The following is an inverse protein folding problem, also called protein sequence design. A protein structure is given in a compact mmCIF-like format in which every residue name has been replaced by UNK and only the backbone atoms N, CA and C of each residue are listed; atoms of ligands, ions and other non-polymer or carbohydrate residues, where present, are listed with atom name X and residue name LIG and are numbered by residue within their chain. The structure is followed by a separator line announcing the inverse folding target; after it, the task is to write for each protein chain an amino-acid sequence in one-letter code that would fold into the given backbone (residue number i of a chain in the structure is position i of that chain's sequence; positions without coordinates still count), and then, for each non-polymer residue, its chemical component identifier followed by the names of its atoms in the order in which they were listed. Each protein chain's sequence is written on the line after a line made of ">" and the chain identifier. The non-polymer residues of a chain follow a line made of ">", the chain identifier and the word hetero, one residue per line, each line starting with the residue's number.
data_IF_842756530488
#
_entry.id   IF_842756530488
#
_cell.length_a   1.000
_cell.length_b   1.000
_cell.length_c   1.000
_cell.angle_alpha   90.00
_cell.angle_beta   90.00
_cell.angle_gamma   90.00
#
_symmetry.space_group_name_H-M   'P 1'
#
loop_
_entity.id
_entity.type
_entity.pdbx_description
1 polymer ?
#
# COMPACT_ATOMS: atom_id res chain seq x y z
N UNK A 1 19.56 -9.93 11.84
CA UNK A 1 19.49 -11.79 11.71
C UNK A 1 18.65 -12.08 10.20
N UNK A 2 17.74 -12.03 10.50
CA UNK A 2 17.12 -12.76 9.82
C UNK A 2 16.51 -11.79 7.93
N UNK A 3 16.78 -11.07 7.56
CA UNK A 3 17.43 -10.17 6.67
C UNK A 3 18.58 -10.60 6.04
N UNK A 4 19.27 -10.58 6.38
CA UNK A 4 21.03 -10.51 6.56
C UNK A 4 21.20 -11.85 6.15
N UNK A 5 20.60 -13.05 6.50
CA UNK A 5 20.55 -14.17 6.30
C UNK A 5 19.55 -14.69 4.71
N UNK A 6 18.58 -14.02 4.90
CA UNK A 6 17.55 -14.33 3.56
C UNK A 6 18.42 -13.90 2.32
N UNK A 7 19.46 -12.13 2.48
CA UNK A 7 20.11 -11.86 1.11
C UNK A 7 21.38 -12.57 0.97
N UNK A 8 21.89 -13.33 2.30
CA UNK A 8 22.62 -14.74 1.65
C UNK A 8 22.21 -15.91 0.81
N UNK A 9 21.14 -16.37 0.72
CA UNK A 9 20.29 -16.77 0.01
C UNK A 9 20.18 -16.35 -0.74
N UNK A 10 19.46 -14.95 -1.37
CA UNK A 10 18.92 -14.38 -2.47
C UNK A 10 20.14 -14.14 -3.25
N UNK A 11 21.13 -13.21 -2.98
CA UNK A 11 22.35 -12.65 -3.59
C UNK A 11 22.60 -13.86 -4.91
N UNK A 12 22.99 -15.35 -4.46
CA UNK A 12 23.29 -16.18 -4.90
C UNK A 12 22.57 -16.16 -6.52
N UNK A 13 21.24 -16.68 -5.93
CA UNK A 13 20.02 -16.81 -6.82
C UNK A 13 19.77 -15.44 -8.21
N UNK A 14 20.06 -14.37 -7.80
CA UNK A 14 20.08 -13.26 -8.44
C UNK A 14 18.51 -12.37 -8.81
N UNK A 15 18.30 -11.67 -8.27
CA UNK A 15 17.26 -10.78 -8.62
C UNK A 15 16.46 -10.85 -9.47
N UNK A 16 16.24 -11.17 -10.47
CA UNK A 16 15.88 -11.64 -11.70
C UNK A 16 14.67 -12.88 -12.00
N UNK A 17 15.45 -13.73 -11.11
CA UNK A 17 15.15 -15.41 -10.64
C UNK A 17 14.05 -15.41 -9.97
N UNK A 18 14.38 -14.47 -8.17
CA UNK A 18 13.03 -14.01 -8.00
C UNK A 18 12.21 -13.60 -8.08
N UNK A 19 12.47 -12.17 -9.01
CA UNK A 19 11.05 -12.09 -9.50
C UNK A 19 10.17 -12.97 -10.21
N UNK A 20 10.87 -14.11 -11.19
CA UNK A 20 10.62 -14.59 -11.78
C UNK A 20 9.28 -15.85 -10.98
N UNK A 21 10.10 -15.83 -10.03
CA UNK A 21 9.55 -17.12 -8.79
C UNK A 21 8.02 -16.47 -8.22
N UNK A 22 8.01 -15.27 -8.36
CA UNK A 22 6.32 -14.50 -8.18
C UNK A 22 5.32 -14.82 -9.46
N UNK A 23 5.66 -15.15 -10.47
CA UNK A 23 4.97 -15.49 -11.59
C UNK A 23 3.66 -16.54 -11.07
N UNK A 24 2.61 -15.86 -10.79
CA UNK A 24 1.32 -16.89 -10.49
C UNK A 24 1.22 -16.80 -8.89
N UNK A 25 1.85 -15.58 -8.22
CA UNK A 25 1.15 -15.63 -6.81
C UNK A 25 -0.07 -14.65 -6.86
N UNK A 26 -1.03 -15.70 -6.16
CA UNK A 26 -2.04 -15.16 -6.11
C UNK A 26 -2.65 -13.75 -5.21
N UNK A 27 -3.54 -12.91 -5.70
CA UNK A 27 -3.58 -11.58 -5.16
C UNK A 27 -5.08 -11.65 -4.70
N UNK A 28 -4.81 -10.82 -3.76
CA UNK A 28 -6.26 -10.77 -2.73
C UNK A 28 -7.41 -10.64 -3.67
N UNK A 29 -9.16 -11.09 -3.08
CA UNK A 29 -9.72 -10.89 -3.98
C UNK A 29 -10.22 -9.71 -4.19
N UNK A 30 -10.42 -9.29 -5.54
CA UNK A 30 -11.51 -7.78 -6.19
C UNK A 30 -10.12 -6.75 -6.34
N UNK A 31 -8.81 -7.12 -6.08
CA UNK A 31 -7.72 -6.35 -6.47
C UNK A 31 -7.92 -5.33 -7.65
N UNK A 32 -7.63 -6.47 -8.53
CA UNK A 32 -7.42 -5.43 -9.90
C UNK A 32 -8.68 -4.80 -10.22
N UNK A 33 -10.34 -5.26 -9.63
CA UNK A 33 -11.21 -4.05 -9.67
C UNK A 33 -11.20 -3.06 -8.90
N UNK A 34 -11.04 -3.47 -7.42
CA UNK A 34 -10.64 -2.31 -6.78
C UNK A 34 -10.18 -1.15 -7.20
N UNK A 35 -8.64 -1.38 -7.70
CA UNK A 35 -7.53 -0.81 -8.10
C UNK A 35 -8.48 0.33 -9.05
N UNK A 36 -8.40 -0.83 -10.20
CA UNK A 36 -9.15 -0.10 -11.55
C UNK A 36 -10.54 0.68 -11.21
N UNK A 37 -11.07 0.85 -10.14
CA UNK A 37 -12.69 1.34 -9.70
C UNK A 37 -11.47 2.96 -9.14
N UNK A 38 -10.84 2.94 -8.50
CA UNK A 38 -10.35 4.06 -7.44
C UNK A 38 -9.57 5.04 -8.71
N UNK A 39 -8.70 4.07 -9.46
CA UNK A 39 -8.18 4.97 -10.49
C UNK A 39 -8.73 5.69 -11.97
N UNK A 40 -9.94 4.84 -11.57
CA UNK A 40 -10.80 5.81 -12.59
C UNK A 40 -11.49 6.75 -11.89
N UNK A 41 -11.81 6.92 -10.73
CA UNK A 41 -11.98 8.30 -9.64
C UNK A 41 -10.84 9.13 -9.71
N UNK A 42 -9.83 9.08 -10.09
CA UNK A 42 -8.43 9.88 -10.04
C UNK A 42 -7.92 9.73 -8.47
N UNK A 43 -7.89 8.24 -7.96
CA UNK A 43 -7.29 8.02 -6.35
C UNK A 43 -6.01 7.69 -6.44
N UNK A 44 -5.21 8.01 -6.50
CA UNK A 44 -4.00 7.54 -6.38
C UNK A 44 -3.72 6.59 -5.93
N UNK A 45 -2.97 5.30 -5.77
CA UNK A 45 -2.71 4.35 -5.59
C UNK A 45 -1.01 4.32 -4.90
N UNK A 46 -0.79 3.72 -3.47
CA UNK A 46 0.55 3.21 -3.52
C UNK A 46 0.79 1.79 -2.45
N UNK A 47 1.72 1.41 -2.96
CA UNK A 47 2.10 0.11 -1.93
C UNK A 47 3.19 0.28 -0.96
N UNK A 48 2.90 0.30 0.30
CA UNK A 48 3.90 -0.05 1.33
C UNK A 48 3.97 -1.18 2.13
N UNK A 49 5.37 -1.94 2.15
CA UNK A 49 5.75 -2.84 2.25
C UNK A 49 6.87 -3.20 3.26
N UNK A 50 7.05 -3.87 4.52
CA UNK A 50 8.20 -4.08 4.71
C UNK A 50 9.13 -5.42 4.07
N UNK A 51 8.48 -6.34 2.81
CA UNK A 51 9.19 -6.73 2.24
C UNK A 51 9.94 -6.53 1.36
N UNK A 52 10.83 -7.41 0.72
CA UNK A 52 11.92 -6.76 -0.49
C UNK A 52 11.44 -6.18 -1.64
N UNK A 53 11.77 -5.32 -2.13
CA UNK A 53 11.74 -4.05 -2.96
C UNK A 53 11.24 -4.59 -4.33
N UNK A 54 12.13 -6.03 -4.69
CA UNK A 54 11.92 -6.48 -6.04
C UNK A 54 10.80 -7.09 -6.08
N UNK A 55 10.14 -7.78 -5.39
CA UNK A 55 8.72 -8.50 -4.99
C UNK A 55 7.75 -7.18 -4.88
N UNK A 56 7.80 -5.94 -4.05
CA UNK A 56 6.77 -4.63 -4.31
C UNK A 56 7.22 -4.34 -5.60
N UNK A 57 8.05 -4.22 -6.36
CA UNK A 57 7.97 -3.49 -7.62
C UNK A 57 7.19 -4.72 -8.49
N UNK A 58 7.73 -5.60 -8.58
CA UNK A 58 6.86 -6.58 -9.55
C UNK A 58 5.50 -6.12 -9.17
N UNK A 59 4.87 -7.01 -8.00
CA UNK A 59 3.24 -6.47 -7.88
C UNK A 59 2.79 -4.96 -8.28
N UNK A 60 3.54 -3.55 -7.73
CA UNK A 60 3.49 -2.67 -8.15
C UNK A 60 3.29 -2.17 -9.84
N UNK A 61 4.14 -3.34 -10.86
CA UNK A 61 3.90 -3.09 -12.06
C UNK A 61 2.54 -4.10 -12.42
N UNK A 62 2.87 -5.17 -11.89
CA UNK A 62 1.48 -6.01 -11.89
C UNK A 62 0.23 -5.48 -12.07
N UNK A 63 0.14 -4.17 -11.25
CA UNK A 63 -0.87 -3.75 -10.63
C UNK A 63 -1.07 -2.09 -11.10
N UNK A 64 0.07 -1.79 -11.95
CA UNK A 64 -0.29 -0.45 -12.45
C UNK A 64 -0.06 0.77 -11.05
N UNK A 65 0.53 0.23 -10.32
CA UNK A 65 0.77 1.24 -9.17
C UNK A 65 2.32 2.03 -9.27
N UNK A 66 2.34 3.24 -9.23
CA UNK A 66 3.62 4.23 -9.70
C UNK A 66 3.85 4.11 -8.42
N UNK A 67 3.30 4.44 -7.23
CA UNK A 67 3.99 4.71 -5.59
C UNK A 67 3.94 3.82 -4.98
N UNK A 68 5.73 2.96 -4.61
CA UNK A 68 5.92 1.87 -4.06
C UNK A 68 6.90 2.04 -2.58
N UNK A 69 7.06 1.52 -2.06
CA UNK A 69 8.43 1.41 -1.04
C UNK A 69 8.48 -0.38 -0.67
N UNK A 70 9.84 -0.87 -0.60
CA UNK A 70 9.72 -1.59 -0.05
C UNK A 70 11.60 -1.45 0.32
N UNK A 71 11.99 -2.68 1.10
CA UNK A 71 13.34 -3.34 2.05
C UNK A 71 14.04 -3.69 0.49
N UNK A 72 15.00 -2.33 0.49
CA UNK A 72 16.23 -2.74 -0.90
C UNK A 72 17.14 -3.81 -0.31
N UNK A 73 17.20 -4.53 -1.40
CA UNK A 73 18.69 -5.71 -1.17
C UNK A 73 19.43 -5.09 -2.61
N UNK A 74 20.65 -4.37 -2.16
CA UNK A 74 21.41 -4.08 -3.03
C UNK A 74 22.60 -5.22 -3.93
N UNK A 75 22.72 -5.26 -4.48
CA UNK A 75 23.82 -5.98 -5.67
C UNK A 75 24.79 -6.57 -4.25
N UNK A 76 25.47 -5.25 -4.18
CA UNK A 76 26.51 -5.48 -2.90
C UNK A 76 26.16 -6.18 -1.44
N UNK A 77 24.93 -6.77 -1.40
CA UNK A 77 24.57 -7.25 -0.19
C UNK A 77 24.20 -6.33 0.70
N UNK A 78 24.12 -4.71 0.55
CA UNK A 78 23.56 -3.82 1.71
C UNK A 78 22.08 -4.03 1.46
N UNK A 79 21.80 -3.85 2.63
CA UNK A 79 20.06 -3.86 3.16
C UNK A 79 19.80 -2.77 3.60
N UNK A 80 19.10 -1.52 2.89
CA UNK A 80 18.17 -0.30 3.18
C UNK A 80 16.80 -0.79 3.80
N UNK A 81 16.56 -0.75 4.82
CA UNK A 81 15.91 -1.74 5.74
C UNK A 81 14.36 -0.67 5.29
N UNK A 82 13.12 -1.55 5.23
CA UNK A 82 11.78 -0.55 5.56
C UNK A 82 11.14 -1.46 6.63
N UNK A 83 10.84 -0.33 7.93
CA UNK A 83 10.51 -0.86 9.50
C UNK A 83 8.76 -0.64 9.16
N UNK A 84 7.77 -1.40 9.90
CA UNK A 84 6.69 -1.01 10.12
C UNK A 84 6.64 0.59 10.46
N UNK A 85 7.21 1.00 11.07
CA UNK A 85 7.51 2.29 11.41
C UNK A 85 7.50 3.63 10.46
N UNK A 86 8.30 3.33 9.51
CA UNK A 86 8.47 4.25 8.25
C UNK A 86 7.02 3.75 7.12
N UNK A 87 6.44 3.21 7.52
CA UNK A 87 5.06 3.07 6.55
C UNK A 87 4.26 4.52 6.66
N UNK A 88 4.29 4.98 7.96
CA UNK A 88 3.21 5.95 8.47
C UNK A 88 3.77 7.38 8.09
N UNK A 89 5.18 7.54 8.13
CA UNK A 89 5.81 8.66 7.47
C UNK A 89 5.98 8.58 5.79
N UNK A 90 6.26 7.59 5.05
CA UNK A 90 5.92 7.30 3.64
C UNK A 90 4.89 7.95 3.25
N UNK A 91 3.53 6.95 3.90
CA UNK A 91 2.09 7.33 3.65
C UNK A 91 1.94 9.25 4.16
N UNK A 92 1.84 9.76 4.73
CA UNK A 92 1.95 11.34 4.72
C UNK A 92 2.93 11.90 3.70
N UNK A 93 4.39 11.54 3.62
CA UNK A 93 5.14 12.35 2.49
C UNK A 93 4.41 12.15 0.97
N UNK A 94 3.91 10.73 0.72
CA UNK A 94 3.06 10.61 -0.18
C UNK A 94 2.08 11.94 -0.65
N UNK A 95 1.14 11.64 0.24
CA UNK A 95 -0.02 12.67 0.32
C UNK A 95 -0.10 14.00 0.11
N UNK A 96 1.38 14.63 0.92
CA UNK A 96 1.95 16.06 0.55
C UNK A 96 2.58 16.20 -0.50
N UNK A 97 3.20 15.33 -1.23
CA UNK A 97 3.40 15.61 -2.67
C UNK A 97 2.36 15.33 -4.10
N UNK A 98 1.16 15.04 -3.32
CA UNK A 98 0.48 14.65 -4.10
C UNK A 98 -1.06 15.64 -3.99
N UNK A 99 -0.36 16.71 -2.53
CA UNK A 99 -1.22 17.74 -2.09
C UNK A 99 -2.55 17.10 -1.84
N UNK A 100 -3.12 15.89 -1.41
CA UNK A 100 -4.16 15.39 -0.64
C UNK A 100 -3.99 15.25 0.80
N UNK A 101 -5.27 15.79 0.89
CA UNK A 101 -5.18 16.57 2.32
C UNK A 101 -5.59 15.17 3.24
N UNK A 102 -4.95 15.18 4.49
CA UNK A 102 -5.13 13.65 5.24
C UNK A 102 -6.72 12.89 5.40
N UNK A 103 -7.60 13.41 5.41
CA UNK A 103 -9.01 12.77 5.78
C UNK A 103 -9.60 12.21 4.24
N UNK A 104 -8.49 12.67 3.03
CA UNK A 104 -8.94 12.05 1.90
C UNK A 104 -8.08 10.95 1.61
N UNK A 105 -6.91 10.31 2.48
CA UNK A 105 -6.34 9.69 2.52
C UNK A 105 -6.70 7.78 3.35
N UNK A 106 -6.40 7.29 2.89
CA UNK A 106 -6.94 5.80 3.46
C UNK A 106 -6.02 4.97 3.27
N UNK A 107 -5.93 4.05 4.04
CA UNK A 107 -4.62 2.63 4.29
C UNK A 107 -5.22 1.17 4.46
N UNK A 108 -5.01 0.45 3.49
CA UNK A 108 -5.72 -1.06 4.16
C UNK A 108 -4.35 -1.52 5.05
N UNK A 109 -4.25 -2.55 5.98
CA UNK A 109 -3.78 -3.54 6.44
C UNK A 109 -3.93 -4.61 6.86
N UNK A 110 -3.19 -5.50 7.29
CA UNK A 110 -3.72 -6.66 7.91
C UNK A 110 -3.11 -7.41 8.71
N UNK A 111 -2.29 -6.25 9.43
CA UNK A 111 -1.42 -6.85 10.40
C UNK A 111 -0.93 -5.85 11.49
N UNK A 112 -0.29 -6.14 12.60
CA UNK A 112 0.15 -5.43 13.90
C UNK A 112 1.28 -4.49 13.27
N UNK A 113 1.87 -4.68 12.25
CA UNK A 113 2.89 -4.23 11.28
C UNK A 113 2.57 -2.65 10.43
N UNK A 114 0.90 -2.84 10.72
CA UNK A 114 0.26 -1.72 9.84
C UNK A 114 -0.64 -0.98 10.81
N UNK A 115 -0.60 -1.35 11.64
CA UNK A 115 -1.50 -0.39 12.86
C UNK A 115 -0.87 1.33 12.86
N UNK A 116 0.36 1.58 12.69
CA UNK A 116 0.65 2.90 12.81
C UNK A 116 0.58 3.32 11.61
N UNK A 117 0.78 2.70 10.39
CA UNK A 117 0.02 3.53 8.95
C UNK A 117 -1.46 3.99 9.24
N UNK A 118 -2.36 2.72 9.44
CA UNK A 118 -3.52 2.92 9.88
C UNK A 118 -3.98 4.22 10.73
N UNK A 119 -3.31 4.29 11.83
CA UNK A 119 -3.37 5.66 12.71
C UNK A 119 -2.91 6.63 12.14
N UNK A 120 -2.30 6.77 10.81
CA UNK A 120 -1.51 8.01 10.05
C UNK A 120 -2.58 8.63 9.04
N UNK A 121 -4.00 8.10 8.82
CA UNK A 121 -4.81 8.54 7.44
C UNK A 121 -6.34 8.91 7.95
N UNK A 122 -6.72 9.42 7.39
CA UNK A 122 -8.20 9.77 7.54
C UNK A 122 -9.26 8.57 7.63
N UNK A 123 -8.96 7.34 6.56
CA UNK A 123 -9.75 6.13 6.56
C UNK A 123 -8.73 5.05 7.13
N UNK A 124 -8.74 4.85 7.87
CA UNK A 124 -7.93 3.60 8.35
C UNK A 124 -9.06 2.27 7.99
N UNK A 125 -8.33 1.17 7.27
CA UNK A 125 -9.13 -0.03 7.06
C UNK A 125 -8.51 -1.37 7.63
N UNK A 126 -8.82 -2.01 8.07
CA UNK A 126 -8.04 -3.46 8.32
C UNK A 126 -8.94 -4.28 7.76
N UNK A 127 -8.25 -5.55 7.03
CA UNK A 127 -8.56 -6.40 6.24
C UNK A 127 -8.15 -7.42 6.71
N UNK A 128 -9.29 -8.59 7.41
CA UNK A 128 -8.21 -9.88 7.99
C UNK A 128 -9.43 -10.18 8.92
N UNK A 129 -9.15 -11.09 9.61
CA UNK A 129 -9.93 -11.78 11.01
C UNK A 129 -9.67 -11.62 12.27
N UNK A 130 -8.16 -10.79 12.52
CA UNK A 130 -7.81 -10.89 13.70
C UNK A 130 -8.33 -9.30 14.18
N UNK A 131 -9.29 -9.35 14.58
CA UNK A 131 -10.61 -8.79 15.71
C UNK A 131 -9.45 -7.49 16.63
N UNK A 132 -8.27 -8.21 17.61
CA UNK A 132 -7.45 -7.37 18.52
C UNK A 132 -6.55 -6.49 17.73
N UNK A 133 -6.57 -6.29 16.71
CA UNK A 133 -5.32 -5.53 15.68
C UNK A 133 -6.40 -4.60 15.27
N UNK A 134 -7.58 -4.18 15.59
CA UNK A 134 -8.68 -3.32 14.94
C UNK A 134 -8.62 -2.48 16.67
N UNK A 135 -8.56 -1.09 15.77
CA UNK A 135 -8.90 -0.07 16.96
C UNK A 135 -10.46 0.72 16.62
N UNK A 136 -11.11 1.26 17.57
CA UNK A 136 -12.22 2.26 17.77
C UNK A 136 -12.29 2.94 16.60
N UNK A 137 -13.14 2.97 15.84
CA UNK A 137 -13.44 3.69 14.65
C UNK A 137 -12.42 3.65 13.06
N UNK A 138 -12.18 2.43 12.80
CA UNK A 138 -11.72 1.77 12.17
C UNK A 138 -12.66 1.38 11.03
N UNK A 139 -12.51 1.07 10.25
CA UNK A 139 -13.45 -0.16 9.31
C UNK A 139 -12.70 -1.72 9.34
N UNK A 140 -13.59 -2.30 9.25
CA UNK A 140 -13.45 -3.18 9.57
C UNK A 140 -13.61 -4.70 8.52
N UNK A 141 -12.94 -5.43 7.45
CA UNK A 141 -13.64 -6.10 6.49
C UNK A 141 -12.53 -7.37 7.01
N UNK A 142 -13.66 -8.45 7.36
CA UNK A 142 -12.80 -10.12 7.61
C UNK A 142 -12.61 -11.04 6.91
N UNK A 143 -12.49 -10.37 5.68
CA UNK A 143 -12.16 -10.97 4.11
C UNK A 143 -11.23 -10.41 3.42
N UNK A 144 -10.16 -10.13 3.20
CA UNK A 144 -9.75 -9.29 2.23
C UNK A 144 -9.73 -9.32 0.58
N UNK A 145 -11.71 -8.38 0.62
CA UNK A 145 -12.01 -8.09 -1.02
C UNK A 145 -11.48 -6.44 -0.55
N UNK A 146 -10.63 -6.76 -1.80
CA UNK A 146 -10.16 -4.92 -2.17
C UNK A 146 -11.34 -4.43 -2.90
N UNK A 147 -12.12 -5.25 -3.83
CA UNK A 147 -12.97 -4.28 -4.61
C UNK A 147 -14.32 -3.97 -3.30
N UNK A 148 -14.43 -4.55 -2.64
CA UNK A 148 -15.44 -4.22 -1.60
C UNK A 148 -15.06 -2.60 -0.66
N UNK A 149 -13.48 -2.79 -0.31
CA UNK A 149 -13.52 -1.59 0.35
C UNK A 149 -12.66 -0.11 -0.81
N UNK A 150 -12.60 -0.63 -2.01
CA UNK A 150 -12.56 0.55 -2.97
C UNK A 150 -14.04 1.24 -3.53
N UNK A 151 -14.92 0.06 -3.15
CA UNK A 151 -16.56 0.62 -3.39
C UNK A 151 -17.06 1.74 -2.31
N UNK A 152 -16.63 1.47 -1.26
CA UNK A 152 -16.53 2.00 -0.13
C UNK A 152 -16.07 3.40 -0.31
N UNK A 153 -15.09 3.37 -0.33
CA UNK A 153 -14.30 4.88 -0.24
C UNK A 153 -14.53 5.54 -1.20
N UNK A 154 -15.13 5.15 -2.81
CA UNK A 154 -15.30 5.83 -3.68
C UNK A 154 -16.94 6.63 -3.33
N UNK A 155 -17.56 5.58 -2.26
CA UNK A 155 -19.52 6.22 -1.69
C UNK A 155 -18.80 7.18 -0.76
N UNK A 156 -18.01 7.13 0.33
CA UNK A 156 -18.10 7.95 1.29
C UNK A 156 -17.16 9.05 1.07
N UNK A 157 -16.29 9.06 0.12
CA UNK A 157 -15.80 10.60 -0.64
C UNK A 157 -16.72 11.13 -1.83
N UNK A 158 -17.56 10.39 -1.91
CA UNK A 158 -18.76 11.08 -3.15
C UNK A 158 -18.11 11.31 -4.00
N UNK A 159 -17.20 10.53 -4.74
CA UNK A 159 -16.35 10.49 -6.08
C UNK A 159 -17.03 9.97 -7.02
N UNK A 160 -17.35 11.01 -8.31
CA UNK A 160 -17.51 10.28 -9.47
C UNK A 160 -16.76 10.52 -10.75
N UNK A 161 -16.93 9.66 -11.67
CA UNK A 161 -15.61 9.71 -12.88
C UNK A 161 -15.42 11.68 -13.29
N UNK A 162 -16.40 12.48 -13.33
CA UNK A 162 -16.76 13.47 -13.98
C UNK A 162 -16.25 14.54 -12.92
N UNK A 163 -15.75 14.04 -11.59
CA UNK A 163 -15.68 14.89 -10.28
C UNK A 163 -14.79 13.96 -9.69
N UNK A 164 -13.28 13.98 -10.61
CA UNK A 164 -11.92 13.19 -9.34
C UNK A 164 -11.55 14.33 -8.18
N UNK A 165 -10.83 13.36 -7.75
CA UNK A 165 -10.34 14.15 -6.48
C UNK A 165 -9.65 15.00 -7.06
N UNK A 166 -9.93 16.57 -7.38
CA UNK A 166 -9.28 17.51 -7.18
C UNK A 166 -7.58 17.90 -6.10
N UNK A 167 -6.69 18.16 -6.48
CA UNK A 167 -5.96 18.76 -5.90
C UNK A 167 -6.60 19.90 -5.13
N UNK A 168 -6.77 20.13 -3.79
CA UNK A 168 -7.16 21.63 -3.54
C UNK A 168 -6.16 22.68 -3.78
N UNK A 169 -6.73 23.55 -4.46
CA UNK A 169 -6.03 24.28 -4.92
C UNK A 169 -5.74 25.44 -3.63
N UNK A 170 -4.66 25.81 -3.71
CA UNK A 170 -4.05 26.11 -2.61
C UNK A 170 -4.65 27.70 -2.49
N UNK A 171 -5.11 27.97 -1.01
CA UNK A 171 -5.68 29.28 -0.87
C UNK A 171 -4.60 29.98 -0.51
N UNK A 172 -4.00 30.77 -1.74
CA UNK A 172 -3.12 32.18 -1.72
C UNK A 172 -3.73 33.00 -1.13
N UNK A 173 -3.39 33.59 -0.03
CA UNK A 173 -3.41 34.43 0.69
C UNK A 173 -2.44 34.86 1.58
#
# INVERSE_FOLDING_TARGET
>A
MAREEMARWYLPVGLARLRDSLEGARLAPGTKNGLGLLRAHGVAVGIASITWSFAVEHFARLLDVEHWQGTVLEESGEIRHVWPEDKAPWVRGLAQRLEVPWERTAAVGDSAGDQQMLGAVGFPVFVGRELASVQQGWLHYPAADIEAVARHLVAVWKLSPDNPLQPTASAGG
#
